data_IF_246510444541
#
_entry.id   IF_246510444541
#
_cell.length_a   1.000
_cell.length_b   1.000
_cell.length_c   1.000
_cell.angle_alpha   90.00
_cell.angle_beta   90.00
_cell.angle_gamma   90.00
#
_symmetry.space_group_name_H-M   'P 1'
#
loop_
_entity.id
_entity.type
_entity.pdbx_description
1 polymer ?
#
# COMPACT_ATOMS: atom_id res chain seq x y z
N UNK A 1 3.49 31.80 -23.38
CA UNK A 1 2.93 30.45 -24.04
C UNK A 1 2.47 29.79 -22.73
N UNK A 2 0.93 29.47 -22.72
CA UNK A 2 0.63 28.81 -21.49
C UNK A 2 0.86 27.41 -21.05
N UNK A 3 1.33 26.96 -22.39
CA UNK A 3 2.06 25.68 -21.99
C UNK A 3 3.22 25.24 -21.26
N UNK A 4 4.18 26.15 -21.54
CA UNK A 4 5.46 26.56 -21.22
C UNK A 4 5.28 26.54 -19.37
N UNK A 5 4.44 27.67 -19.25
CA UNK A 5 3.84 27.93 -17.53
C UNK A 5 3.15 26.50 -17.29
N UNK A 6 2.58 25.85 -17.45
CA UNK A 6 2.00 24.46 -16.95
C UNK A 6 3.42 23.63 -16.85
N UNK A 7 4.21 23.00 -17.74
CA UNK A 7 5.09 22.29 -17.74
C UNK A 7 5.98 22.54 -16.85
N UNK A 8 6.60 24.26 -16.53
CA UNK A 8 7.41 24.47 -15.39
C UNK A 8 6.61 24.40 -14.12
N UNK A 9 5.29 24.90 -13.52
CA UNK A 9 4.72 24.46 -12.50
C UNK A 9 4.71 22.86 -11.90
N UNK A 10 4.26 22.10 -12.96
CA UNK A 10 4.26 20.93 -12.60
C UNK A 10 5.82 19.79 -12.47
N UNK A 11 6.86 20.73 -12.87
CA UNK A 11 8.35 20.14 -12.93
C UNK A 11 8.58 20.75 -11.55
N UNK A 12 8.75 21.25 -10.75
CA UNK A 12 8.39 22.21 -9.31
C UNK A 12 7.48 21.54 -8.50
N UNK A 13 5.90 21.14 -8.74
CA UNK A 13 5.17 20.12 -7.21
C UNK A 13 6.10 19.14 -7.43
N UNK A 14 6.69 18.32 -8.95
CA UNK A 14 7.33 16.99 -8.95
C UNK A 14 8.38 16.94 -8.12
N UNK A 15 9.38 18.21 -7.92
CA UNK A 15 10.46 18.36 -7.15
C UNK A 15 10.49 18.50 -5.68
N UNK A 16 9.74 19.08 -5.48
CA UNK A 16 8.73 19.42 -3.84
C UNK A 16 8.36 17.97 -3.25
N UNK A 17 7.79 17.43 -4.06
CA UNK A 17 7.34 16.17 -3.54
C UNK A 17 7.82 15.03 -3.53
N UNK A 18 8.84 15.06 -4.30
CA UNK A 18 10.09 14.04 -4.64
C UNK A 18 10.61 13.81 -3.54
N UNK A 19 11.12 15.44 -3.27
CA UNK A 19 12.37 15.77 -2.47
C UNK A 19 12.55 16.50 -0.97
N UNK A 20 13.53 15.79 -0.38
CA UNK A 20 13.90 16.32 1.13
C UNK A 20 14.33 17.77 0.90
N UNK A 21 14.59 18.37 2.19
CA UNK A 21 15.69 20.17 1.99
C UNK A 21 15.92 20.45 0.99
N UNK A 22 14.38 20.77 0.62
CA UNK A 22 14.34 21.38 -0.93
C UNK A 22 14.61 23.08 -0.76
N UNK A 23 15.57 23.35 -1.65
CA UNK A 23 16.13 25.20 -1.07
C UNK A 23 15.60 25.48 -3.11
N UNK A 24 15.51 26.62 -3.38
CA UNK A 24 15.43 27.64 -4.56
C UNK A 24 16.44 27.03 -5.66
N UNK A 25 17.47 27.04 -4.91
CA UNK A 25 18.60 27.21 -5.53
C UNK A 25 18.82 25.78 -5.91
N UNK A 26 18.58 24.52 -5.24
CA UNK A 26 18.81 23.36 -5.45
C UNK A 26 17.81 22.71 -6.86
N UNK A 27 16.24 23.44 -6.55
CA UNK A 27 15.37 23.55 -7.47
C UNK A 27 15.96 24.05 -8.68
N UNK A 28 16.49 25.02 -8.97
CA UNK A 28 16.75 25.96 -9.79
C UNK A 28 18.06 24.89 -10.87
N UNK A 29 19.22 24.42 -10.32
CA UNK A 29 19.91 23.54 -10.79
C UNK A 29 19.34 21.97 -11.23
N UNK A 30 18.23 21.54 -10.69
CA UNK A 30 18.07 20.01 -10.60
C UNK A 30 16.88 20.35 -11.73
N UNK A 31 16.20 21.44 -12.03
CA UNK A 31 14.87 21.81 -13.29
C UNK A 31 15.80 22.89 -14.30
N UNK A 32 16.91 23.03 -14.20
CA UNK A 32 17.29 23.96 -15.55
C UNK A 32 16.67 25.73 -15.65
N UNK A 33 15.87 25.80 -14.32
CA UNK A 33 15.16 26.63 -14.02
C UNK A 33 16.07 28.08 -13.28
N UNK A 34 16.16 29.23 -13.54
CA UNK A 34 16.80 30.26 -13.13
C UNK A 34 16.03 30.36 -11.31
N UNK A 35 16.94 30.72 -10.61
CA UNK A 35 16.46 31.09 -9.11
C UNK A 35 15.38 32.12 -9.49
N UNK A 36 14.96 32.88 -10.11
CA UNK A 36 14.31 34.11 -10.29
C UNK A 36 12.80 33.32 -10.43
N UNK A 37 13.00 32.73 -11.59
CA UNK A 37 11.72 32.16 -12.11
C UNK A 37 11.33 31.10 -11.06
N UNK A 38 12.05 30.59 -10.50
CA UNK A 38 11.56 29.22 -9.65
C UNK A 38 10.62 30.21 -8.48
N UNK A 39 11.68 31.16 -8.16
CA UNK A 39 10.93 32.30 -6.51
C UNK A 39 9.62 32.89 -7.41
N UNK A 40 9.50 33.31 -9.00
CA UNK A 40 8.03 33.63 -9.02
C UNK A 40 6.97 32.71 -9.29
N UNK A 41 7.22 31.44 -9.81
CA UNK A 41 6.68 30.60 -9.62
C UNK A 41 5.96 30.04 -7.99
N UNK A 42 6.91 29.69 -7.46
CA UNK A 42 6.89 29.51 -5.39
C UNK A 42 5.57 30.34 -5.19
N UNK A 43 5.74 31.83 -5.55
CA UNK A 43 4.71 32.98 -4.67
C UNK A 43 3.34 32.78 -5.72
N UNK A 44 3.54 32.50 -7.29
CA UNK A 44 2.14 32.20 -7.80
C UNK A 44 1.52 31.12 -6.61
N UNK A 45 1.99 29.86 -7.03
CA UNK A 45 1.69 28.72 -6.64
C UNK A 45 0.97 28.90 -4.56
N UNK A 46 1.72 29.35 -4.49
CA UNK A 46 1.70 29.63 -2.56
C UNK A 46 -0.14 30.46 -2.94
N UNK A 47 0.01 31.42 -3.82
CA UNK A 47 -1.19 32.37 -3.58
C UNK A 47 -2.28 31.74 -4.10
N UNK A 48 -2.21 30.46 -5.09
CA UNK A 48 -3.23 29.37 -5.74
C UNK A 48 -4.01 28.15 -4.56
N UNK A 49 -2.93 28.13 -3.53
CA UNK A 49 -3.14 27.24 -2.70
C UNK A 49 -2.55 25.62 -3.38
N UNK A 50 -1.81 25.93 -3.95
CA UNK A 50 -1.06 24.26 -4.57
C UNK A 50 0.12 24.21 -3.59
N UNK A 51 0.85 25.05 -2.83
CA UNK A 51 1.86 24.71 -2.10
C UNK A 51 1.62 25.74 -0.92
N UNK A 52 2.33 25.09 0.24
CA UNK A 52 2.32 26.16 1.55
C UNK A 52 3.67 25.86 2.01
N UNK A 53 4.20 26.93 2.72
CA UNK A 53 5.59 27.55 2.77
C UNK A 53 5.74 27.95 3.84
N UNK A 54 6.12 26.84 4.68
CA UNK A 54 6.67 27.63 6.45
C UNK A 54 7.72 28.00 6.29
N UNK A 55 7.71 29.01 6.77
CA UNK A 55 8.98 29.45 7.17
C UNK A 55 9.77 29.52 8.81
N UNK A 56 10.81 28.71 8.51
CA UNK A 56 11.86 28.60 9.91
C UNK A 56 12.85 29.36 10.03
N UNK A 57 13.18 30.37 10.99
CA UNK A 57 14.39 31.10 10.93
C UNK A 57 15.30 31.56 9.84
N UNK A 58 15.87 30.22 9.41
CA UNK A 58 17.10 30.27 8.52
C UNK A 58 16.47 28.95 7.29
N UNK A 59 15.38 28.62 6.95
CA UNK A 59 14.75 28.06 6.20
C UNK A 59 13.84 27.43 5.97
N UNK A 60 13.06 27.45 4.57
CA UNK A 60 12.15 27.29 3.62
C UNK A 60 11.63 25.88 3.83
N UNK A 61 10.52 25.09 4.28
CA UNK A 61 9.91 23.74 3.65
C UNK A 61 8.67 24.57 2.94
N UNK A 62 8.60 23.77 1.77
CA UNK A 62 7.89 23.42 0.89
C UNK A 62 7.40 22.34 1.10
N UNK A 63 5.82 22.04 0.71
CA UNK A 63 4.95 21.10 1.20
C UNK A 63 3.95 21.41 -0.52
N UNK A 64 3.16 19.96 -0.79
CA UNK A 64 2.18 20.32 -1.13
C UNK A 64 0.68 20.17 -0.90
N UNK A 65 -0.01 20.98 -1.43
CA UNK A 65 -1.55 20.93 -0.66
C UNK A 65 -2.51 19.90 -1.37
N UNK A 66 -3.46 19.60 -1.03
CA UNK A 66 -4.20 18.69 -2.31
C UNK A 66 -4.65 19.08 -3.31
N UNK A 67 -4.59 20.65 -3.18
CA UNK A 67 -4.34 21.09 -4.55
C UNK A 67 -3.66 21.20 -5.32
N UNK A 68 -2.67 21.00 -4.96
CA UNK A 68 -1.09 20.71 -5.56
C UNK A 68 -1.06 19.40 -5.99
N UNK A 69 -1.43 18.35 -5.43
CA UNK A 69 -1.76 16.79 -5.62
C UNK A 69 -2.62 17.02 -7.03
N UNK A 70 -4.01 17.38 -6.31
CA UNK A 70 -4.92 17.36 -7.72
C UNK A 70 -4.34 18.31 -9.22
N UNK A 71 -3.67 19.73 -9.05
CA UNK A 71 -3.38 20.08 -9.89
C UNK A 71 -1.88 19.22 -11.05
N UNK A 72 -1.19 17.93 -10.33
CA UNK A 72 -0.10 16.93 -10.52
C UNK A 72 -0.88 16.28 -11.13
N UNK A 73 -2.00 15.62 -10.59
CA UNK A 73 -2.93 14.25 -10.81
C UNK A 73 -3.62 14.71 -12.76
N UNK A 74 -4.05 15.95 -12.60
CA UNK A 74 -4.41 16.59 -13.74
C UNK A 74 -4.08 16.88 -15.18
N UNK A 75 -2.93 16.78 -14.86
CA UNK A 75 -1.57 16.98 -15.26
C UNK A 75 -1.06 15.75 -16.25
N UNK A 76 -0.59 15.16 -15.29
CA UNK A 76 -0.04 13.56 -15.68
C UNK A 76 -0.93 12.88 -16.61
N UNK A 77 -2.43 13.03 -16.09
CA UNK A 77 -3.81 12.22 -16.26
C UNK A 77 -3.94 12.72 -17.87
N UNK A 78 -3.54 14.33 -18.43
CA UNK A 78 -4.08 14.55 -19.59
C UNK A 78 -2.82 14.32 -20.44
N UNK A 79 -1.33 14.14 -19.91
CA UNK A 79 -0.23 13.99 -20.79
C UNK A 79 0.38 12.65 -20.99
N UNK A 80 -0.04 11.63 -19.84
CA UNK A 80 0.28 10.08 -19.96
C UNK A 80 1.70 10.24 -19.41
N UNK A 81 2.12 10.93 -18.26
CA UNK A 81 2.94 11.48 -18.52
C UNK A 81 3.23 10.39 -16.51
N UNK A 82 4.55 10.04 -15.84
CA UNK A 82 5.00 9.18 -15.19
C UNK A 82 3.90 9.19 -14.08
N UNK A 83 3.90 8.02 -13.06
CA UNK A 83 3.33 8.20 -12.21
C UNK A 83 3.82 9.27 -11.10
N UNK A 84 2.38 9.45 -10.34
CA UNK A 84 2.72 10.09 -9.27
C UNK A 84 3.25 9.44 -7.86
N UNK A 85 4.52 10.10 -7.11
CA UNK A 85 4.57 9.75 -5.81
C UNK A 85 3.61 10.36 -4.39
N UNK A 86 2.78 9.94 -3.96
CA UNK A 86 1.97 10.19 -2.66
C UNK A 86 2.58 10.81 -1.79
N UNK A 87 3.77 10.28 -1.42
CA UNK A 87 4.48 10.68 -0.41
C UNK A 87 5.76 10.56 -1.00
N UNK A 88 6.95 11.19 -0.09
CA UNK A 88 8.25 11.22 -0.17
C UNK A 88 8.58 9.90 0.40
N UNK A 89 9.99 9.39 -0.08
CA UNK A 89 10.31 8.36 0.67
C UNK A 89 11.21 8.34 1.83
N UNK A 90 10.23 7.99 2.89
CA UNK A 90 11.10 8.04 4.04
C UNK A 90 10.26 7.28 4.89
N UNK A 91 10.83 6.54 6.09
CA UNK A 91 10.76 5.68 6.91
C UNK A 91 9.24 6.56 7.59
N UNK A 92 8.23 5.47 7.71
CA UNK A 92 7.34 6.38 9.03
C UNK A 92 6.96 4.91 9.60
N UNK A 93 6.90 5.22 11.04
CA UNK A 93 6.25 4.23 12.29
C UNK A 93 4.96 3.49 11.76
N UNK A 94 4.89 2.01 11.57
CA UNK A 94 3.35 1.78 11.68
C UNK A 94 3.02 0.90 13.27
N UNK A 95 1.97 1.08 13.00
CA UNK A 95 1.78 0.97 14.43
C UNK A 95 0.45 0.09 14.30
N UNK A 96 0.10 -0.49 13.36
CA UNK A 96 -1.16 -0.55 12.74
C UNK A 96 -1.41 -1.73 11.92
N UNK A 97 -2.15 -2.98 12.01
CA UNK A 97 -2.29 -3.89 11.04
C UNK A 97 -3.58 -4.52 10.74
N UNK A 98 -4.08 -5.04 9.64
CA UNK A 98 -5.15 -5.49 9.38
C UNK A 98 -5.03 -6.78 9.06
N UNK A 99 -5.52 -8.06 9.54
CA UNK A 99 -5.78 -9.60 8.86
C UNK A 99 -6.79 -9.59 8.51
N UNK A 100 -6.88 -9.83 6.88
CA UNK A 100 -8.12 -10.43 6.30
C UNK A 100 -8.19 -12.02 6.72
N UNK A 101 -8.96 -12.51 7.44
CA UNK A 101 -9.43 -13.92 7.93
C UNK A 101 -10.61 -14.47 7.73
N UNK A 102 -11.60 -13.59 6.65
CA UNK A 102 -12.92 -13.92 6.34
C UNK A 102 -13.43 -14.83 5.41
N UNK A 103 -11.99 -15.47 4.90
CA UNK A 103 -12.16 -16.55 3.78
C UNK A 103 -12.94 -18.16 4.15
N UNK A 104 -13.45 -18.21 3.31
CA UNK A 104 -13.71 -20.02 3.69
C UNK A 104 -13.10 -21.23 2.87
N UNK A 105 -12.23 -21.60 3.43
CA UNK A 105 -11.37 -22.99 2.73
C UNK A 105 -12.02 -24.38 2.99
N UNK A 106 -13.23 -24.84 2.32
CA UNK A 106 -14.17 -26.04 3.06
C UNK A 106 -13.29 -27.24 3.85
N UNK A 107 -11.79 -27.62 2.67
CA UNK A 107 -11.10 -28.46 2.93
C UNK A 107 -10.66 -28.50 4.67
N UNK A 108 -10.59 -27.97 5.40
CA UNK A 108 -9.79 -27.75 6.70
C UNK A 108 -11.23 -27.97 7.74
N UNK A 109 -12.57 -27.25 7.23
CA UNK A 109 -13.59 -27.40 8.32
C UNK A 109 -13.35 -26.54 9.48
N UNK A 110 -12.11 -25.63 9.40
CA UNK A 110 -12.14 -24.55 10.19
C UNK A 110 -11.48 -23.72 9.59
N UNK A 111 -11.55 -22.18 10.21
CA UNK A 111 -10.73 -21.06 9.26
C UNK A 111 -9.23 -21.77 9.35
N UNK A 112 -8.44 -21.16 7.96
CA UNK A 112 -6.74 -21.85 7.84
C UNK A 112 -6.09 -21.17 8.73
N UNK A 113 -6.51 -20.06 9.58
CA UNK A 113 -5.66 -19.28 10.28
C UNK A 113 -5.29 -19.88 12.04
N UNK A 114 -6.69 -20.94 12.18
CA UNK A 114 -6.77 -22.19 13.47
C UNK A 114 -5.90 -23.15 12.73
N UNK A 115 -5.25 -23.56 11.50
CA UNK A 115 -4.31 -24.70 11.70
C UNK A 115 -3.59 -24.35 12.54
N UNK A 116 -3.02 -25.84 13.16
CA UNK A 116 -1.71 -25.49 14.09
C UNK A 116 -0.47 -26.47 13.55
N UNK A 117 0.38 -25.45 13.98
CA UNK A 117 1.88 -25.37 13.70
C UNK A 117 2.50 -26.21 15.26
N UNK A 118 3.58 -26.19 15.22
CA UNK A 118 4.72 -27.41 16.32
C UNK A 118 4.69 -26.32 17.26
N UNK A 119 4.27 -24.67 17.40
CA UNK A 119 4.68 -23.99 18.74
C UNK A 119 3.27 -23.02 18.49
N UNK A 120 1.96 -23.65 17.84
CA UNK A 120 0.86 -23.17 18.26
C UNK A 120 0.03 -22.99 16.81
N UNK A 121 -1.13 -21.92 16.77
CA UNK A 121 -1.91 -21.79 15.51
C UNK A 121 -0.97 -20.55 14.36
N UNK A 122 -1.40 -20.75 12.91
CA UNK A 122 -1.17 -19.84 12.56
C UNK A 122 -1.44 -18.24 12.77
N UNK A 123 -2.38 -18.07 13.21
CA UNK A 123 -2.56 -16.75 13.62
C UNK A 123 -1.96 -16.14 14.83
N UNK A 124 -1.62 -17.36 15.79
CA UNK A 124 -1.12 -16.91 16.80
C UNK A 124 0.62 -16.34 16.59
N UNK A 125 0.60 -16.92 15.67
CA UNK A 125 2.33 -16.49 14.94
C UNK A 125 2.57 -15.26 14.27
N UNK A 126 1.42 -15.14 13.44
CA UNK A 126 0.93 -14.24 13.08
C UNK A 126 0.83 -13.09 13.81
N UNK A 127 0.40 -12.91 14.59
CA UNK A 127 0.17 -12.22 16.14
C UNK A 127 1.61 -11.82 17.02
N UNK A 128 2.02 -12.82 17.00
CA UNK A 128 3.38 -12.44 17.79
C UNK A 128 4.62 -12.24 17.02
N UNK A 129 4.74 -12.08 15.70
CA UNK A 129 5.32 -11.48 15.01
C UNK A 129 5.21 -9.80 14.04
N UNK A 130 3.70 -9.84 14.72
CA UNK A 130 3.65 -7.99 14.60
C UNK A 130 3.68 -7.51 15.78
N UNK A 131 3.20 -8.10 16.68
CA UNK A 131 3.94 -7.37 18.17
C UNK A 131 5.40 -7.12 18.52
N UNK A 132 6.00 -8.49 17.92
CA UNK A 132 7.43 -8.54 17.96
C UNK A 132 7.87 -7.06 17.50
N UNK A 133 7.33 -6.87 16.03
CA UNK A 133 7.73 -5.61 15.29
C UNK A 133 7.05 -4.22 15.67
N UNK A 134 6.63 -4.43 16.89
CA UNK A 134 6.03 -3.24 17.34
C UNK A 134 4.48 -2.28 16.92
N UNK A 135 4.13 -3.80 16.81
CA UNK A 135 2.33 -2.92 15.90
C UNK A 135 1.31 -3.02 17.12
N UNK A 136 0.45 -2.24 17.17
CA UNK A 136 0.23 -1.96 18.88
C UNK A 136 -1.05 -2.17 18.28
N UNK A 137 -1.81 -1.92 17.73
CA UNK A 137 -3.27 -2.66 17.04
C UNK A 137 -3.78 -3.62 16.05
N UNK A 138 -4.55 -4.50 16.03
CA UNK A 138 -4.50 -5.08 15.19
C UNK A 138 -5.79 -5.44 14.73
N UNK A 139 -6.26 -5.45 13.82
CA UNK A 139 -8.14 -5.43 13.17
C UNK A 139 -7.76 -6.88 12.81
N UNK A 140 -8.62 -7.83 12.83
CA UNK A 140 -8.80 -8.95 11.97
C UNK A 140 -10.49 -9.02 11.67
N UNK A 141 -10.38 -9.00 10.81
CA UNK A 141 -12.02 -9.28 9.49
C UNK A 141 -12.05 -10.44 9.30
N UNK A 142 -13.18 -10.85 10.55
CA UNK A 142 -13.49 -12.50 10.68
C UNK A 142 -14.88 -12.89 9.57
N UNK A 143 -14.89 -14.23 8.97
CA UNK A 143 -16.44 -14.19 8.06
C UNK A 143 -16.51 -15.62 8.69
N UNK A 144 -15.50 -16.59 7.95
CA UNK A 144 -16.26 -18.15 7.86
C UNK A 144 -15.77 -18.56 9.26
N UNK A 145 -16.50 -18.82 9.93
CA UNK A 145 -16.65 -19.61 11.86
C UNK A 145 -16.08 -18.47 12.35
N UNK A 146 -16.34 -17.55 12.29
CA UNK A 146 -16.09 -16.06 12.92
C UNK A 146 -16.08 -16.70 14.65
N UNK A 147 -16.71 -17.72 15.39
CA UNK A 147 -16.32 -17.95 16.51
C UNK A 147 -14.99 -18.45 17.15
N UNK A 148 -14.50 -19.09 16.11
CA UNK A 148 -13.15 -19.30 16.68
C UNK A 148 -12.49 -18.07 17.17
N UNK A 149 -12.59 -17.05 16.38
CA UNK A 149 -11.64 -15.65 17.16
C UNK A 149 -11.81 -15.42 18.27
N UNK A 150 -13.53 -15.26 18.91
CA UNK A 150 -13.14 -15.00 19.93
C UNK A 150 -12.49 -15.41 21.37
N UNK A 151 -11.39 -16.17 20.81
CA UNK A 151 -10.32 -16.58 21.80
C UNK A 151 -9.68 -15.04 21.84
N UNK A 152 -9.78 -14.00 20.99
CA UNK A 152 -9.08 -13.13 21.02
C UNK A 152 -9.81 -11.18 21.42
N UNK A 153 -11.23 -11.69 22.10
CA UNK A 153 -12.21 -11.11 22.15
C UNK A 153 -11.82 -10.09 23.72
N UNK A 154 -10.87 -10.65 24.45
CA UNK A 154 -10.11 -9.79 25.33
C UNK A 154 -9.14 -8.71 25.23
N UNK A 155 -8.67 -9.46 23.94
CA UNK A 155 -7.25 -8.77 23.75
C UNK A 155 -7.30 -7.34 23.79
N UNK A 156 -6.94 -6.53 24.40
CA UNK A 156 -7.00 -4.88 24.08
C UNK A 156 -6.79 -4.44 22.98
N UNK A 157 -5.30 -5.12 22.59
CA UNK A 157 -4.92 -4.54 20.97
C UNK A 157 -5.78 -5.16 19.63
N UNK A 158 -6.45 -6.40 19.96
CA UNK A 158 -7.45 -6.99 19.03
C UNK A 158 -8.72 -6.23 18.60
N UNK A 159 -9.20 -6.10 17.56
CA UNK A 159 -10.46 -5.59 17.41
C UNK A 159 -10.86 -6.45 16.45
N UNK A 160 -12.14 -7.34 16.82
CA UNK A 160 -13.03 -8.47 15.67
C UNK A 160 -13.87 -7.84 14.89
N UNK A 161 -13.81 -7.26 13.55
CA UNK A 161 -14.71 -7.30 12.42
C UNK A 161 -15.61 -8.18 12.10
N UNK A 162 -16.54 -8.53 11.82
CA UNK A 162 -17.51 -10.11 11.05
C UNK A 162 -17.78 -9.15 10.25
N UNK A 163 -17.35 -10.13 9.05
CA UNK A 163 -17.42 -9.79 7.55
C UNK A 163 -19.15 -10.56 7.45
N UNK A 164 -20.15 -10.05 6.97
CA UNK A 164 -21.33 -10.69 7.25
C UNK A 164 -21.73 -11.71 5.88
N UNK A 165 -21.02 -10.75 5.05
CA UNK A 165 -21.08 -10.68 3.71
C UNK A 165 -19.95 -11.81 3.26
N UNK A 166 -19.00 -12.23 3.51
CA UNK A 166 -17.87 -12.69 3.24
C UNK A 166 -18.14 -13.78 1.72
N UNK A 167 -19.37 -14.65 1.75
CA UNK A 167 -20.01 -15.29 0.92
C UNK A 167 -19.63 -14.79 -0.63
N UNK A 168 -20.83 -13.90 -0.25
CA UNK A 168 -20.45 -13.57 -1.88
C UNK A 168 -19.91 -11.75 -1.73
N UNK A 169 -18.76 -11.40 -1.63
CA UNK A 169 -17.81 -10.61 -1.47
C UNK A 169 -16.65 -10.84 -1.73
N UNK A 170 -15.77 -10.04 -2.63
CA UNK A 170 -13.93 -9.83 -2.63
C UNK A 170 -13.41 -9.67 -1.31
N UNK A 171 -12.26 -9.96 -1.36
CA UNK A 171 -11.52 -9.27 -0.28
C UNK A 171 -11.36 -7.94 -0.09
N UNK A 172 -11.78 -6.95 -1.19
CA UNK A 172 -11.89 -5.34 -0.78
C UNK A 172 -13.22 -4.91 -0.26
N UNK A 173 -14.11 -5.66 -0.23
CA UNK A 173 -15.19 -5.80 1.02
C UNK A 173 -14.63 -5.90 2.25
N UNK A 174 -14.15 -6.72 2.57
CA UNK A 174 -13.56 -7.09 3.84
C UNK A 174 -12.57 -6.03 4.38
N UNK A 175 -11.83 -6.01 3.34
CA UNK A 175 -10.93 -4.77 3.63
C UNK A 175 -11.59 -3.27 3.93
N UNK A 176 -12.96 -3.36 3.39
CA UNK A 176 -12.91 -1.86 3.75
C UNK A 176 -14.43 -2.02 4.95
N UNK A 177 -14.28 -2.67 5.69
CA UNK A 177 -14.71 -3.40 7.14
C UNK A 177 -13.39 -2.81 8.13
N UNK A 178 -12.38 -2.44 7.71
CA UNK A 178 -11.90 -1.73 8.77
C UNK A 178 -11.45 -0.57 8.88
N UNK A 179 -12.22 0.33 8.18
CA UNK A 179 -12.58 2.25 7.40
C UNK A 179 -12.30 2.42 9.06
N UNK A 180 -13.42 2.41 9.88
CA UNK A 180 -13.71 2.82 11.42
C UNK A 180 -12.71 2.13 12.11
N UNK A 181 -12.00 1.49 12.24
CA UNK A 181 -10.49 0.53 12.82
C UNK A 181 -9.54 1.68 12.97
N UNK A 182 -9.28 1.39 11.37
CA UNK A 182 -7.55 2.00 11.22
C UNK A 182 -7.69 3.65 10.69
N UNK A 183 -6.82 4.39 11.17
CA UNK A 183 -6.76 5.96 11.32
C UNK A 183 -5.29 6.17 10.62
N UNK A 184 -4.21 5.10 10.74
CA UNK A 184 -3.07 5.57 9.93
C UNK A 184 -2.49 4.38 9.12
N UNK A 185 -1.18 4.50 8.63
CA UNK A 185 -0.82 3.29 7.58
C UNK A 185 -0.91 2.36 8.46
N UNK A 186 -0.65 0.86 7.86
CA UNK A 186 -1.07 -0.42 8.35
C UNK A 186 -0.43 -1.42 7.30
N UNK A 187 -0.08 -2.02 7.96
CA UNK A 187 0.16 -3.93 7.14
C UNK A 187 -0.96 -4.34 7.30
N UNK A 188 -0.89 -5.00 5.69
CA UNK A 188 -1.93 -5.53 5.54
C UNK A 188 -1.67 -7.35 5.48
N UNK A 189 -1.83 -8.22 5.71
CA UNK A 189 -2.01 -9.40 5.82
C UNK A 189 -3.02 -10.50 5.49
N UNK A 190 -2.93 -11.05 4.71
CA UNK A 190 -3.72 -12.59 4.57
C UNK A 190 -3.78 -13.36 5.35
N UNK A 191 -5.03 -14.32 6.17
CA UNK A 191 -4.63 -15.65 7.18
C UNK A 191 -4.19 -16.45 6.45
N UNK A 192 -3.82 -16.91 5.60
CA UNK A 192 -3.93 -18.28 4.78
C UNK A 192 -2.02 -18.29 5.03
N UNK A 193 -1.18 -17.26 5.59
CA UNK A 193 -0.06 -16.84 5.33
C UNK A 193 0.74 -17.80 6.12
N UNK A 194 1.68 -18.51 6.01
CA UNK A 194 3.32 -19.17 6.68
C UNK A 194 4.49 -18.25 6.43
N UNK A 195 5.00 -17.39 6.95
CA UNK A 195 6.36 -16.65 6.22
C UNK A 195 7.37 -16.38 7.84
N UNK A 196 8.33 -16.28 7.79
CA UNK A 196 9.57 -15.70 8.24
C UNK A 196 9.38 -14.57 8.67
N UNK A 197 9.62 -13.63 10.18
CA UNK A 197 9.15 -12.82 10.40
C UNK A 197 10.15 -11.41 10.18
N UNK A 198 11.24 -12.21 9.45
CA UNK A 198 12.03 -11.44 8.52
C UNK A 198 11.01 -10.34 7.18
N UNK A 199 10.01 -10.78 7.18
CA UNK A 199 9.37 -10.42 6.01
C UNK A 199 8.76 -8.88 6.54
N UNK A 200 8.46 -8.94 7.68
CA UNK A 200 7.52 -7.80 8.00
C UNK A 200 8.80 -6.71 8.49
N UNK A 201 10.08 -7.35 9.28
CA UNK A 201 11.14 -6.48 9.44
C UNK A 201 11.32 -5.89 8.36
N UNK A 202 12.01 -6.32 7.29
CA UNK A 202 12.36 -5.87 5.67
C UNK A 202 11.23 -4.64 5.10
N UNK A 203 10.14 -5.03 5.25
CA UNK A 203 8.73 -4.51 4.85
C UNK A 203 8.80 -2.96 5.51
N UNK A 204 8.53 -2.96 7.35
CA UNK A 204 8.78 -2.01 7.61
C UNK A 204 10.03 -0.83 7.43
N UNK A 205 11.26 -1.78 7.29
CA UNK A 205 12.31 -0.69 7.11
C UNK A 205 12.55 -0.32 5.52
N UNK A 206 11.47 -0.40 4.72
CA UNK A 206 11.43 0.25 3.19
C UNK A 206 10.81 1.29 3.58
N UNK A 207 11.44 2.24 2.69
CA UNK A 207 10.86 4.13 2.72
C UNK A 207 9.71 4.12 1.97
N UNK A 208 9.03 3.10 0.82
CA UNK A 208 7.69 3.50 0.81
C UNK A 208 7.03 3.56 1.55
N UNK A 209 6.13 4.13 1.89
CA UNK A 209 4.56 4.16 2.36
C UNK A 209 3.89 2.89 2.13
N UNK A 210 3.43 2.99 0.42
CA UNK A 210 3.13 1.87 -0.10
C UNK A 210 3.67 0.87 -0.74
N UNK A 211 3.90 0.17 -0.06
CA UNK A 211 4.68 -1.15 -0.80
C UNK A 211 4.64 -2.82 -0.22
N UNK A 212 4.21 -3.44 -1.78
CA UNK A 212 4.30 -4.85 -1.83
C UNK A 212 5.24 -5.83 -1.95
N UNK A 213 4.93 -6.69 -0.96
CA UNK A 213 6.14 -7.62 -0.70
C UNK A 213 5.99 -8.95 -1.80
N UNK A 214 6.98 -8.97 -2.85
CA UNK A 214 6.88 -9.68 -3.40
C UNK A 214 8.03 -10.88 -3.30
N UNK A 215 7.81 -12.24 -3.95
CA UNK A 215 9.52 -13.47 -3.99
C UNK A 215 9.13 -13.51 -5.46
N UNK A 216 10.51 -14.08 -5.67
CA UNK A 216 10.32 -15.50 -7.13
C UNK A 216 9.15 -16.03 -7.00
N UNK A 217 8.82 -16.72 -8.25
CA UNK A 217 7.78 -17.39 -8.96
C UNK A 217 7.58 -18.52 -7.46
N UNK A 218 6.96 -18.90 -6.77
CA UNK A 218 6.68 -20.20 -6.43
C UNK A 218 6.40 -21.32 -7.46
N UNK A 219 5.70 -21.65 -8.38
CA UNK A 219 5.22 -22.83 -9.28
C UNK A 219 3.72 -23.23 -9.52
N UNK A 220 3.14 -22.36 -8.27
CA UNK A 220 1.71 -22.90 -7.64
C UNK A 220 0.62 -23.13 -8.66
N UNK A 221 0.56 -22.31 -9.85
CA UNK A 221 -0.09 -22.37 -10.75
C UNK A 221 -1.18 -21.50 -10.15
N UNK A 222 -1.15 -20.54 -9.54
CA UNK A 222 -2.29 -19.25 -9.18
C UNK A 222 -1.63 -18.50 -8.54
N UNK A 223 -0.42 -18.31 -9.33
CA UNK A 223 0.57 -16.76 -8.50
C UNK A 223 -0.37 -15.64 -9.02
N UNK A 224 -0.36 -14.80 -8.23
CA UNK A 224 -0.56 -12.87 -8.60
C UNK A 224 0.77 -12.80 -9.32
N UNK A 225 1.10 -12.70 -10.59
CA UNK A 225 2.60 -12.22 -11.07
C UNK A 225 2.61 -10.73 -11.07
N UNK A 226 3.96 -10.46 -11.07
CA UNK A 226 4.14 -9.06 -10.71
C UNK A 226 5.00 -8.39 -11.85
N UNK A 227 4.78 -7.19 -12.62
CA UNK A 227 5.60 -6.58 -13.55
C UNK A 227 6.23 -4.98 -12.72
N UNK A 228 7.39 -4.92 -12.84
CA UNK A 228 7.87 -3.87 -11.85
C UNK A 228 8.65 -2.96 -13.22
N UNK A 229 8.04 -1.56 -13.30
CA UNK A 229 8.37 -0.30 -14.43
C UNK A 229 8.75 0.81 -13.59
N UNK A 230 10.01 1.17 -13.81
CA UNK A 230 10.72 2.91 -12.90
C UNK A 230 10.52 2.79 -11.80
N UNK A 231 10.78 1.33 -10.96
CA UNK A 231 11.12 0.95 -9.45
C UNK A 231 9.39 1.27 -9.08
N UNK A 232 8.46 0.39 -9.37
CA UNK A 232 6.92 1.18 -9.00
C UNK A 232 6.54 -0.47 -9.54
N UNK A 233 5.45 -0.70 -9.31
CA UNK A 233 4.47 -1.87 -9.37
C UNK A 233 3.75 -1.82 -10.25
N UNK A 234 4.24 -1.99 -11.67
CA UNK A 234 3.41 -1.59 -12.96
C UNK A 234 2.45 -2.58 -13.45
N UNK A 235 1.87 -4.03 -13.36
CA UNK A 235 1.03 -4.97 -13.35
C UNK A 235 0.78 -5.99 -12.26
N UNK A 236 -0.19 -6.54 -12.11
CA UNK A 236 -0.21 -7.54 -11.66
C UNK A 236 -1.29 -8.67 -12.76
N UNK A 237 -1.39 -9.79 -12.54
CA UNK A 237 -2.18 -10.68 -13.36
C UNK A 237 -1.77 -12.14 -12.93
N UNK A 238 -2.67 -13.44 -13.14
CA UNK A 238 -2.78 -14.02 -12.73
C UNK A 238 -2.49 -15.05 -14.09
N UNK A 239 -2.60 -14.22 -15.05
CA UNK A 239 -2.07 -14.44 -16.79
C UNK A 239 -1.00 -14.51 -17.06
N UNK A 240 -0.12 -15.60 -17.21
CA UNK A 240 1.41 -15.19 -17.20
C UNK A 240 1.43 -14.72 -18.71
N UNK A 241 0.51 -14.88 -19.88
CA UNK A 241 0.95 -14.28 -20.87
C UNK A 241 0.47 -12.72 -21.48
N UNK A 242 0.19 -12.09 -20.41
CA UNK A 242 -0.02 -10.35 -20.37
C UNK A 242 1.53 -9.79 -19.64
N UNK A 243 2.19 -10.86 -19.60
CA UNK A 243 3.43 -9.81 -19.74
C UNK A 243 4.67 -9.89 -20.40
N UNK A 244 5.07 -8.81 -20.29
CA UNK A 244 6.20 -8.74 -21.32
C UNK A 244 7.82 -9.39 -20.51
N UNK A 245 7.45 -9.21 -19.29
CA UNK A 245 8.74 -9.86 -18.47
C UNK A 245 7.86 -10.10 -16.85
N UNK A 246 8.72 -10.74 -16.13
CA UNK A 246 7.95 -11.46 -14.56
C UNK A 246 8.94 -11.21 -13.83
N UNK A 247 8.57 -9.90 -12.81
CA UNK A 247 9.94 -10.02 -11.71
C UNK A 247 9.44 -10.46 -10.76
N UNK A 248 8.40 -11.19 -10.18
CA UNK A 248 7.99 -11.79 -9.52
C UNK A 248 6.51 -12.08 -8.79
N UNK A 249 6.62 -12.24 -7.84
CA UNK A 249 4.84 -12.97 -7.34
C UNK A 249 4.68 -12.41 -6.29
N UNK A 250 3.34 -11.85 -6.48
CA UNK A 250 2.66 -11.05 -4.91
C UNK A 250 2.78 -12.35 -3.89
N UNK A 251 2.93 -11.79 -2.80
CA UNK A 251 2.16 -12.73 -1.49
C UNK A 251 1.38 -11.56 -0.49
N UNK A 252 0.72 -12.37 0.24
CA UNK A 252 -0.48 -11.92 0.51
C UNK A 252 0.07 -10.83 1.66
N UNK A 253 0.95 -9.47 1.65
CA UNK A 253 1.67 -9.12 2.58
C UNK A 253 2.08 -7.77 2.33
N UNK A 254 1.41 -6.85 2.40
CA UNK A 254 1.64 -5.31 2.23
C UNK A 254 1.56 -4.19 2.89
N UNK A 255 2.38 -3.25 3.01
CA UNK A 255 2.23 -2.03 3.56
C UNK A 255 1.74 -0.65 3.10
N UNK A 256 0.57 -0.35 3.16
CA UNK A 256 -0.37 0.69 2.79
C UNK A 256 -0.93 1.90 3.47
N UNK A 257 -0.46 2.75 3.31
CA UNK A 257 -0.95 4.05 3.98
C UNK A 257 -2.18 4.54 3.82
N UNK A 258 -2.79 5.26 4.49
CA UNK A 258 -3.75 5.32 4.97
C UNK A 258 -4.77 6.48 3.59
N UNK A 259 -3.56 7.29 3.08
CA UNK A 259 -4.12 7.79 1.56
C UNK A 259 -4.49 7.11 0.90
N UNK A 260 -3.58 5.85 0.31
CA UNK A 260 -4.04 5.15 -0.45
C UNK A 260 -4.75 3.99 -0.14
N UNK A 261 -5.12 4.07 0.34
CA UNK A 261 -6.49 3.22 1.59
C UNK A 261 -7.85 4.00 1.43
N UNK A 262 -8.05 5.28 1.54
CA UNK A 262 -8.76 6.17 1.22
C UNK A 262 -9.39 5.76 -0.27
N UNK A 263 -8.22 6.12 -0.79
CA UNK A 263 -8.78 6.20 -2.46
C UNK A 263 -9.11 4.77 -2.97
N UNK A 264 -8.61 3.76 -2.35
CA UNK A 264 -9.20 2.48 -2.38
C UNK A 264 -10.79 2.24 -1.65
N UNK A 265 -10.69 2.57 -0.71
CA UNK A 265 -12.36 3.10 -0.76
C UNK A 265 -13.19 3.61 -1.25
N UNK A 266 -12.69 4.70 -1.87
CA UNK A 266 -13.56 5.54 -2.98
C UNK A 266 -13.72 5.05 -3.94
N UNK A 267 -12.86 4.18 -4.80
CA UNK A 267 -12.87 2.95 -6.25
C UNK A 267 -13.87 2.26 -5.40
N UNK A 268 -14.32 1.68 -4.62
CA UNK A 268 -14.63 0.99 -4.33
C UNK A 268 -16.49 0.95 -4.21
N UNK A 269 -16.75 2.54 -3.67
CA UNK A 269 -17.60 2.87 -3.58
C UNK A 269 -18.48 2.66 -5.18
N UNK A 270 -17.41 3.65 -5.90
CA UNK A 270 -17.63 3.37 -7.26
C UNK A 270 -17.85 1.95 -8.19
N UNK A 271 -17.05 0.94 -7.96
CA UNK A 271 -17.38 0.00 -8.18
C UNK A 271 -18.69 -0.75 -7.94
N UNK A 272 -19.04 -1.51 -9.16
CA UNK A 272 -20.19 -2.27 -8.31
C UNK A 272 -20.01 -3.80 -8.38
N UNK A 273 -18.44 -4.40 -8.90
CA UNK A 273 -18.34 -5.42 -7.85
C UNK A 273 -18.53 -6.22 -7.08
N UNK A 274 -18.99 -6.85 -6.52
CA UNK A 274 -18.89 -6.72 -4.89
C UNK A 274 -18.12 -7.86 -4.81
N UNK A 275 -17.12 -8.58 -5.69
CA UNK A 275 -16.59 -9.58 -5.90
C UNK A 275 -15.16 -8.82 -6.35
N UNK A 276 -14.88 -7.47 -6.03
CA UNK A 276 -13.67 -7.58 -6.07
C UNK A 276 -12.52 -7.72 -4.95
N UNK A 277 -11.50 -8.38 -5.76
CA UNK A 277 -10.50 -8.19 -4.37
C UNK A 277 -9.68 -7.27 -4.65
N UNK A 278 -8.92 -6.85 -3.05
CA UNK A 278 -8.35 -5.36 -2.81
C UNK A 278 -6.97 -5.23 -3.29
N UNK A 279 -6.13 -6.40 -4.04
CA UNK A 279 -4.72 -6.42 -5.17
C UNK A 279 -5.17 -5.48 -6.44
N UNK A 280 -6.56 -5.63 -6.75
CA UNK A 280 -6.85 -5.35 -7.81
C UNK A 280 -7.50 -3.81 -8.01
N UNK A 281 -7.97 -3.52 -6.84
CA UNK A 281 -8.54 -1.88 -6.60
C UNK A 281 -7.14 -1.19 -6.49
N UNK A 282 -5.92 -2.22 -5.48
CA UNK A 282 -4.44 -1.71 -5.12
C UNK A 282 -4.20 -1.30 -6.98
N UNK A 283 -4.19 -2.00 -7.56
CA UNK A 283 -3.49 -2.10 -9.21
C UNK A 283 -4.15 -0.69 -9.91
N UNK A 284 -5.30 -0.68 -9.85
CA UNK A 284 -6.09 0.48 -10.10
C UNK A 284 -5.49 2.04 -9.85
N UNK A 285 -5.14 1.68 -8.27
CA UNK A 285 -4.50 3.36 -7.92
C UNK A 285 -2.97 3.21 -8.65
N UNK A 286 -2.45 2.00 -8.45
CA UNK A 286 -0.92 1.59 -9.26
C UNK A 286 -0.76 2.75 -10.59
N UNK A 287 -1.97 2.56 -11.03
CA UNK A 287 -2.44 3.07 -12.79
C UNK A 287 -1.15 4.43 -12.85
N UNK A 288 -2.10 5.53 -11.55
CA UNK A 288 -1.66 6.79 -11.43
C UNK A 288 -0.68 6.87 -10.68
N UNK A 289 -0.64 6.24 -9.56
CA UNK A 289 0.70 5.89 -8.34
C UNK A 289 1.91 5.79 -8.39
N UNK A 290 2.62 6.08 -8.32
CA UNK A 290 3.58 5.13 -7.23
C UNK A 290 3.76 4.18 -6.45
N UNK A 291 3.22 2.76 -6.42
CA UNK A 291 3.31 1.52 -5.43
C UNK A 291 4.69 0.81 -5.65
N UNK A 292 5.43 1.09 -4.40
CA UNK A 292 6.84 0.57 -4.26
C UNK A 292 6.53 -0.67 -4.07
N UNK A 293 7.78 -1.68 -3.97
CA UNK A 293 8.40 -2.98 -4.01
C UNK A 293 9.08 -3.48 -2.80
N UNK A 294 8.83 -4.46 -2.33
CA UNK A 294 10.14 -4.96 -1.74
C UNK A 294 9.99 -6.89 -2.20
N UNK A 295 11.27 -7.34 -2.56
CA UNK A 295 11.84 -8.25 -2.94
C UNK A 295 13.02 -9.04 -1.76
N UNK A 296 12.62 -9.55 -0.70
CA UNK A 296 13.37 -9.98 0.36
C UNK A 296 14.59 -11.68 -0.48
N UNK A 297 15.17 -11.27 -0.37
CA UNK A 297 16.40 -12.93 -1.03
C UNK A 297 16.04 -13.73 -0.56
N UNK A 298 15.82 -15.00 -0.88
CA UNK A 298 15.34 -16.42 -0.54
C UNK A 298 14.73 -16.65 0.93
N UNK A 299 13.40 -15.68 0.49
CA UNK A 299 12.41 -15.41 1.82
C UNK A 299 11.57 -16.90 1.76
N UNK A 300 11.62 -17.14 3.00
CA UNK A 300 10.86 -18.85 2.78
C UNK A 300 9.17 -18.35 3.77
N UNK A 301 8.60 -18.89 2.66
CA UNK A 301 6.71 -18.33 3.02
C UNK A 301 6.96 -19.89 2.40
N UNK A 302 4.68 -19.71 2.80
CA UNK A 302 3.99 -20.91 2.22
C UNK A 302 2.61 -19.89 2.18
N UNK A 303 2.00 -20.17 1.02
CA UNK A 303 0.36 -19.85 1.24
C UNK A 303 -0.33 -21.47 1.44
N UNK A 304 -1.13 -21.79 2.24
CA UNK A 304 -2.22 -23.05 2.86
C UNK A 304 -3.36 -22.69 1.98
N UNK A 305 -3.40 -23.31 0.95
CA UNK A 305 -5.13 -23.42 -0.47
C UNK A 305 -5.35 -24.75 0.21
N UNK A 306 -4.27 -26.09 0.45
CA UNK A 306 -5.23 -27.08 0.06
C UNK A 306 -4.09 -28.19 1.94
N UNK A 307 -4.94 -29.22 1.22
CA UNK A 307 -4.34 -30.23 2.71
C UNK A 307 -2.35 -30.56 1.90
N UNK A 308 -2.49 -30.79 0.73
CA UNK A 308 -0.87 -30.51 0.52
C UNK A 308 -0.01 -29.47 0.65
N UNK A 309 -0.30 -28.38 1.03
CA UNK A 309 0.74 -27.31 1.46
C UNK A 309 0.50 -27.37 2.84
N UNK A 310 -0.40 -27.83 3.75
CA UNK A 310 -0.17 -28.23 5.19
C UNK A 310 0.85 -29.25 5.50
#
# INVERSE_FOLDING_TARGET
NKEGVFVRRYSILKYINENENITQRNMSKALDISVGNINSAIKSMELENLIEVERKSNKQLYSLTKNGFEYMEKYIQKNKLEKISIHKNEEKKISQAVILAAGEKDVFKKPVSFLDLEDGKIIDRVIDILNNNGIEKIVIITGYKSEYFKVYENNPNITLVKSERYKWTGTMYSLSLAKDHISDDFILIENDMIFEERAIEELLKNKHRDCMLITSESGSGDEALIEIRDGSVYKMSKDMHQFNKIDGEMIGISKISYDVFNKMLDLFKENKNPYLNYEYALMDIARDYKIGYIKPDNLVWTEIDNEDHY
#
